data_IF_477356515114
#
_entry.id   IF_477356515114
#
_cell.length_a   1.000
_cell.length_b   1.000
_cell.length_c   1.000
_cell.angle_alpha   90.00
_cell.angle_beta   90.00
_cell.angle_gamma   90.00
#
_symmetry.space_group_name_H-M   'P 1'
#
loop_
_entity.id
_entity.type
_entity.pdbx_description
1 polymer ?
#
# COMPACT_ATOMS: atom_id res chain seq x y z
N UNK A 1 -36.78 50.64 14.20
CA UNK A 1 -37.40 51.11 12.57
C UNK A 1 -36.69 50.79 11.70
N UNK A 2 -36.58 49.68 10.89
CA UNK A 2 -37.35 50.03 9.23
C UNK A 2 -36.00 49.97 8.66
N UNK A 3 -35.55 49.01 7.62
CA UNK A 3 -35.75 48.15 6.88
C UNK A 3 -35.05 47.17 6.41
N UNK A 4 -35.10 45.82 6.35
CA UNK A 4 -34.58 44.94 5.25
C UNK A 4 -35.94 45.03 3.80
N UNK A 5 -34.45 44.73 2.87
CA UNK A 5 -34.88 43.94 1.61
C UNK A 5 -34.61 42.66 1.34
N UNK A 6 -34.58 41.42 1.84
CA UNK A 6 -35.37 40.82 0.96
C UNK A 6 -35.01 40.59 -0.56
N UNK A 7 -34.85 38.84 -0.94
CA UNK A 7 -35.10 38.53 -2.36
C UNK A 7 -34.22 39.54 -3.74
N UNK A 8 -33.24 38.55 -4.34
CA UNK A 8 -33.26 38.52 -5.26
C UNK A 8 -32.26 37.01 -5.57
N UNK A 9 -33.37 35.88 -5.49
CA UNK A 9 -33.41 34.43 -6.37
C UNK A 9 -32.57 34.57 -7.47
N UNK A 10 -31.49 34.15 -6.75
CA UNK A 10 -30.73 33.22 -7.83
C UNK A 10 -30.61 31.47 -7.87
N UNK A 11 -31.58 31.06 -7.82
CA UNK A 11 -32.28 29.85 -8.62
C UNK A 11 -31.46 29.83 -10.14
N UNK A 12 -29.98 29.45 -10.38
CA UNK A 12 -29.45 28.43 -11.27
C UNK A 12 -30.02 27.10 -11.36
N UNK A 13 -30.68 26.86 -12.06
CA UNK A 13 -31.13 25.50 -12.13
C UNK A 13 -29.83 24.74 -12.53
N UNK A 14 -29.85 23.21 -12.79
CA UNK A 14 -28.60 23.03 -13.12
C UNK A 14 -28.86 22.61 -14.46
N UNK A 15 -27.45 22.80 -14.70
CA UNK A 15 -27.24 21.84 -16.25
C UNK A 15 -26.80 20.61 -15.90
N UNK A 16 -27.92 20.34 -16.36
CA UNK A 16 -27.76 18.39 -17.09
C UNK A 16 -26.66 18.60 -18.44
N UNK A 17 -25.57 18.15 -18.25
CA UNK A 17 -24.91 17.25 -18.83
C UNK A 17 -24.61 16.05 -18.44
N UNK A 18 -25.48 15.41 -18.70
CA UNK A 18 -25.71 14.19 -19.16
C UNK A 18 -25.25 13.32 -19.94
N UNK A 19 -23.75 13.01 -19.50
CA UNK A 19 -23.13 12.40 -20.88
C UNK A 19 -23.55 11.21 -20.93
N UNK A 20 -24.46 10.59 -21.71
CA UNK A 20 -24.65 9.09 -22.17
C UNK A 20 -23.52 8.45 -22.56
N UNK A 21 -22.86 8.18 -21.91
CA UNK A 21 -21.91 7.12 -22.58
C UNK A 21 -22.32 6.02 -22.76
N UNK A 22 -23.02 6.11 -23.69
CA UNK A 22 -23.38 4.87 -24.27
C UNK A 22 -22.60 3.88 -25.21
N UNK A 23 -21.89 2.59 -24.84
CA UNK A 23 -21.06 1.62 -25.63
C UNK A 23 -20.48 0.99 -24.52
N UNK A 24 -21.15 0.17 -24.25
CA UNK A 24 -21.25 -1.80 -24.70
C UNK A 24 -19.61 -1.68 -25.35
N UNK A 25 -19.58 -3.15 -25.05
CA UNK A 25 -18.84 -4.17 -25.11
C UNK A 25 -17.27 -3.52 -25.80
N UNK A 26 -16.30 -4.07 -24.66
CA UNK A 26 -15.21 -5.29 -24.94
C UNK A 26 -14.40 -5.40 -23.92
N UNK A 27 -14.47 -6.35 -23.20
CA UNK A 27 -13.80 -6.97 -22.27
C UNK A 27 -13.06 -7.84 -23.14
N UNK A 28 -11.68 -6.71 -23.43
CA UNK A 28 -10.29 -7.50 -23.62
C UNK A 28 -9.77 -7.70 -22.43
N UNK A 29 -10.06 -9.02 -22.30
CA UNK A 29 -8.84 -9.65 -21.37
C UNK A 29 -7.76 -9.64 -22.24
N UNK A 30 -6.80 -8.66 -21.97
CA UNK A 30 -5.26 -8.52 -22.50
C UNK A 30 -4.98 -9.65 -20.93
N UNK A 31 -4.50 -10.89 -21.89
CA UNK A 31 -3.75 -11.41 -20.94
C UNK A 31 -1.96 -11.77 -21.67
N UNK A 32 -2.05 -10.42 -21.28
CA UNK A 32 -0.07 -10.22 -21.24
C UNK A 32 0.71 -11.31 -20.76
N UNK A 33 0.72 -12.13 -21.78
CA UNK A 33 1.99 -13.35 -20.50
C UNK A 33 2.58 -12.73 -20.01
N UNK A 34 2.88 -13.08 -18.80
CA UNK A 34 4.27 -12.68 -17.52
C UNK A 34 5.11 -13.71 -18.48
N UNK A 35 6.20 -13.34 -19.63
CA UNK A 35 7.08 -13.81 -20.02
C UNK A 35 8.12 -13.65 -18.92
N UNK A 36 8.45 -14.55 -17.88
CA UNK A 36 9.57 -14.94 -16.93
C UNK A 36 10.61 -14.66 -18.38
N UNK A 37 11.26 -13.55 -18.23
CA UNK A 37 12.51 -13.58 -18.96
C UNK A 37 14.01 -14.28 -17.95
N UNK A 38 13.90 -15.75 -18.28
CA UNK A 38 15.23 -16.16 -17.40
C UNK A 38 16.15 -15.72 -18.20
N UNK A 39 17.43 -15.21 -17.34
CA UNK A 39 18.57 -14.93 -17.89
C UNK A 39 19.15 -16.51 -18.22
N UNK A 40 19.76 -16.69 -19.67
CA UNK A 40 20.64 -17.74 -19.73
C UNK A 40 21.20 -18.68 -18.74
N UNK A 41 21.40 -19.78 -19.25
CA UNK A 41 22.67 -20.81 -18.22
C UNK A 41 24.17 -20.45 -18.66
N UNK A 42 24.30 -20.07 -17.78
CA UNK A 42 25.68 -20.08 -18.07
C UNK A 42 26.76 -21.22 -18.32
N UNK A 43 27.57 -21.50 -19.38
CA UNK A 43 28.06 -22.81 -19.32
C UNK A 43 28.61 -23.57 -18.52
N UNK A 44 28.71 -24.70 -18.12
CA UNK A 44 28.82 -25.67 -16.71
C UNK A 44 30.45 -25.62 -16.99
N UNK A 45 31.31 -24.61 -15.88
CA UNK A 45 32.52 -24.89 -15.47
C UNK A 45 33.10 -26.40 -14.91
N UNK A 46 33.40 -27.12 -15.46
CA UNK A 46 33.85 -28.70 -15.26
C UNK A 46 33.97 -28.78 -13.38
N UNK A 47 33.36 -30.00 -12.80
CA UNK A 47 33.04 -30.45 -11.68
C UNK A 47 34.83 -30.96 -11.08
N UNK A 48 35.04 -30.15 -9.83
CA UNK A 48 35.47 -31.12 -8.81
C UNK A 48 34.70 -31.49 -7.60
N UNK A 49 34.44 -32.92 -7.96
CA UNK A 49 33.35 -33.59 -6.66
C UNK A 49 34.34 -33.33 -5.40
N UNK A 50 33.88 -32.29 -4.77
CA UNK A 50 33.88 -32.29 -3.00
C UNK A 50 33.03 -33.60 -2.37
N UNK A 51 33.52 -34.26 -1.21
CA UNK A 51 33.32 -35.47 -0.66
C UNK A 51 31.75 -35.20 -0.41
N UNK A 52 30.88 -36.05 -0.25
CA UNK A 52 29.42 -36.23 0.39
C UNK A 52 29.90 -36.67 1.80
N UNK A 53 29.55 -35.42 3.09
CA UNK A 53 29.67 -36.12 4.45
C UNK A 53 28.58 -34.77 4.62
N UNK A 54 27.16 -34.97 4.82
CA UNK A 54 26.97 -35.98 6.50
C UNK A 54 26.31 -34.53 7.66
N UNK A 55 25.18 -35.00 7.83
CA UNK A 55 24.22 -34.15 8.77
C UNK A 55 25.22 -33.54 10.07
N UNK A 56 25.15 -32.31 9.99
CA UNK A 56 25.84 -31.26 10.68
C UNK A 56 24.78 -29.89 11.34
N UNK A 57 24.44 -30.19 12.29
CA UNK A 57 23.11 -29.54 13.32
C UNK A 57 23.49 -28.13 12.74
N UNK A 58 22.28 -26.81 12.57
CA UNK A 58 22.21 -25.50 11.94
C UNK A 58 22.60 -25.25 13.37
N UNK A 59 23.95 -24.62 13.24
CA UNK A 59 24.76 -23.81 14.46
C UNK A 59 23.27 -22.36 14.66
N UNK A 60 23.17 -22.39 15.64
CA UNK A 60 22.47 -21.28 16.04
C UNK A 60 23.17 -20.23 15.49
N UNK A 61 23.15 -19.63 14.76
CA UNK A 61 23.73 -18.27 14.25
C UNK A 61 23.27 -17.64 15.18
N UNK A 62 24.30 -17.17 15.91
CA UNK A 62 24.09 -15.44 16.57
C UNK A 62 25.00 -14.81 15.51
N UNK A 63 23.83 -14.61 14.36
CA UNK A 63 24.32 -13.44 13.43
C UNK A 63 23.25 -12.42 13.99
N UNK A 64 24.29 -11.15 14.00
CA UNK A 64 24.03 -9.82 14.12
C UNK A 64 22.17 -9.52 13.06
N UNK A 65 21.63 -8.82 14.39
CA UNK A 65 19.91 -8.87 13.34
C UNK A 65 20.29 -8.41 11.82
N UNK A 66 19.88 -8.90 10.83
CA UNK A 66 20.24 -8.24 9.81
C UNK A 66 19.25 -6.79 9.70
N UNK A 67 19.91 -5.46 9.07
CA UNK A 67 19.19 -4.61 9.08
C UNK A 67 17.90 -5.28 8.66
N UNK A 68 16.53 -4.18 9.43
CA UNK A 68 15.03 -4.46 8.99
C UNK A 68 15.29 -3.92 7.73
N UNK A 69 14.71 -4.93 6.91
CA UNK A 69 13.78 -4.16 5.57
C UNK A 69 13.08 -3.56 5.65
N UNK A 70 12.53 -2.09 4.82
CA UNK A 70 12.04 -1.02 4.82
C UNK A 70 10.74 -1.66 4.77
N UNK A 71 10.23 -3.01 4.25
CA UNK A 71 8.61 -3.38 4.12
C UNK A 71 8.29 -4.61 5.22
N UNK A 72 9.19 -4.54 5.93
CA UNK A 72 9.02 -5.58 7.11
C UNK A 72 9.04 -4.99 8.70
N UNK A 73 9.16 -3.87 8.47
CA UNK A 73 8.74 -2.55 9.77
C UNK A 73 7.54 -2.56 10.11
N UNK A 74 7.48 -2.58 11.68
CA UNK A 74 6.39 -2.98 12.32
C UNK A 74 5.30 -1.14 12.84
N UNK A 75 4.50 -1.08 11.96
CA UNK A 75 3.70 0.09 13.06
C UNK A 75 3.57 -0.40 14.19
N UNK A 76 3.29 0.53 15.14
CA UNK A 76 2.50 1.12 16.47
C UNK A 76 1.42 1.60 15.75
N UNK A 77 -0.03 1.15 15.84
CA UNK A 77 -1.47 1.01 16.10
C UNK A 77 -1.79 1.91 17.24
N UNK A 78 -3.10 2.76 16.75
CA UNK A 78 -3.44 4.08 18.10
C UNK A 78 -4.55 3.97 17.55
N UNK A 79 -5.90 3.93 18.45
CA UNK A 79 -7.36 4.89 17.98
C UNK A 79 -6.88 6.19 18.23
N UNK A 80 -7.31 7.23 16.89
CA UNK A 80 -7.66 8.52 17.32
C UNK A 80 -8.32 8.82 18.18
N UNK A 81 -8.75 9.96 18.27
CA UNK A 81 -10.03 10.81 19.28
C UNK A 81 -11.03 10.61 18.49
N UNK A 82 -11.32 11.01 17.42
CA UNK A 82 -11.99 11.02 16.09
C UNK A 82 -12.60 9.35 15.44
N UNK A 83 -12.23 8.58 16.24
CA UNK A 83 -12.13 6.91 16.03
C UNK A 83 -11.81 6.74 14.73
N UNK A 84 -10.94 6.76 14.03
CA UNK A 84 -9.81 6.56 12.96
C UNK A 84 -8.85 5.58 13.82
N UNK A 85 -8.13 4.81 12.91
CA UNK A 85 -7.07 4.30 13.41
C UNK A 85 -5.28 4.83 13.01
N UNK A 86 -4.96 5.01 13.84
CA UNK A 86 -3.06 5.54 13.34
C UNK A 86 -2.15 4.53 13.37
N UNK A 87 -1.15 4.25 12.31
CA UNK A 87 -0.11 4.05 12.71
C UNK A 87 0.97 4.68 12.76
N UNK A 88 1.74 4.33 13.75
CA UNK A 88 2.88 5.25 13.25
C UNK A 88 4.62 4.38 13.38
N UNK A 89 5.36 5.07 12.08
CA UNK A 89 6.60 4.26 12.02
C UNK A 89 7.78 4.93 12.71
N UNK A 90 8.68 4.38 12.83
CA UNK A 90 10.12 4.41 13.58
C UNK A 90 10.62 5.70 13.29
N UNK A 91 10.58 6.23 12.00
CA UNK A 91 10.49 7.70 11.32
C UNK A 91 9.96 8.73 11.61
N UNK A 92 8.78 8.70 12.45
CA UNK A 92 8.55 9.64 12.72
C UNK A 92 7.12 9.75 12.04
N UNK A 93 7.03 8.87 10.43
CA UNK A 93 5.59 8.78 9.76
C UNK A 93 4.51 8.64 10.49
N UNK A 94 3.14 9.09 10.21
CA UNK A 94 2.35 9.00 10.81
C UNK A 94 1.02 8.31 9.39
N UNK A 95 0.54 7.58 9.24
CA UNK A 95 -1.21 7.29 8.57
C UNK A 95 -1.74 6.76 9.17
N UNK A 96 -3.18 7.95 9.27
CA UNK A 96 -4.43 7.15 9.15
C UNK A 96 -4.76 6.94 8.30
N UNK A 97 -5.84 5.81 8.73
CA UNK A 97 -6.53 5.08 8.32
C UNK A 97 -8.21 5.02 8.55
N UNK A 98 -8.75 4.84 7.94
CA UNK A 98 -10.62 5.05 8.30
C UNK A 98 -10.68 3.83 9.29
N UNK A 99 -11.64 3.84 10.16
CA UNK A 99 -11.79 2.86 10.84
C UNK A 99 -12.53 1.36 10.62
N UNK A 100 -13.42 1.59 9.79
CA UNK A 100 -14.21 0.27 8.82
C UNK A 100 -13.66 0.27 7.76
N UNK A 101 -12.27 0.78 7.23
CA UNK A 101 -12.07 0.78 5.89
C UNK A 101 -10.47 0.74 5.88
N UNK A 102 -9.78 -0.26 5.53
CA UNK A 102 -8.71 0.50 4.91
C UNK A 102 -8.59 1.41 3.64
N UNK A 103 -8.73 2.82 3.78
CA UNK A 103 -8.57 3.64 3.29
C UNK A 103 -7.96 5.16 4.01
N UNK A 104 -6.65 5.14 3.30
CA UNK A 104 -5.72 6.28 3.78
C UNK A 104 -6.68 7.75 4.20
N UNK A 105 -6.71 8.17 5.13
CA UNK A 105 -7.66 9.64 5.32
C UNK A 105 -5.98 10.89 5.39
N UNK A 106 -4.64 10.37 5.32
CA UNK A 106 -3.74 11.43 5.92
C UNK A 106 -2.15 10.51 6.17
N UNK A 107 -1.64 10.87 6.19
CA UNK A 107 -0.45 10.40 5.49
C UNK A 107 0.56 11.86 5.88
N UNK A 108 1.81 11.38 6.87
CA UNK A 108 2.31 13.18 7.51
C UNK A 108 3.28 12.89 6.72
N UNK A 109 4.58 13.85 6.71
CA UNK A 109 5.27 14.67 5.90
C UNK A 109 6.58 13.33 5.60
N UNK A 110 6.93 12.61 6.64
CA UNK A 110 7.90 12.00 6.99
C UNK A 110 7.53 10.42 5.81
N UNK A 111 6.58 10.27 5.59
CA UNK A 111 5.76 9.61 5.05
C UNK A 111 6.43 8.67 3.47
N UNK A 112 7.01 7.13 3.70
CA UNK A 112 7.20 6.96 2.26
C UNK A 112 6.35 5.99 1.71
N UNK A 113 6.70 6.06 0.75
CA UNK A 113 5.43 4.95 -0.12
C UNK A 113 5.17 3.67 0.83
N UNK A 114 6.47 3.08 0.74
CA UNK A 114 5.91 1.75 1.76
C UNK A 114 5.11 1.58 3.04
N UNK A 115 5.93 3.34 3.79
CA UNK A 115 4.52 3.22 5.19
C UNK A 115 3.41 3.11 4.99
N UNK A 116 2.77 3.46 3.83
CA UNK A 116 1.36 3.45 3.39
C UNK A 116 1.27 2.70 3.12
N UNK A 117 1.66 1.24 2.34
CA UNK A 117 1.49 -0.08 1.93
C UNK A 117 0.99 -0.84 3.31
N UNK A 118 2.31 -0.48 3.71
CA UNK A 118 2.27 -1.40 5.25
C UNK A 118 0.93 -1.04 6.05
N UNK A 119 0.89 0.12 6.31
CA UNK A 119 -0.03 0.67 7.07
C UNK A 119 -1.68 -0.21 6.82
N UNK A 120 -2.08 -0.05 5.42
CA UNK A 120 -3.01 -0.34 4.64
C UNK A 120 -2.99 -2.15 4.78
N UNK A 121 -1.82 -2.89 4.73
CA UNK A 121 -1.93 -3.80 4.80
C UNK A 121 -2.51 -4.79 6.19
N UNK A 122 -1.69 -3.77 7.82
CA UNK A 122 -2.33 -3.86 9.09
C UNK A 122 -3.84 -3.27 8.95
N UNK A 123 -4.45 -2.73 8.14
CA UNK A 123 -5.44 -2.11 8.67
C UNK A 123 -6.65 -3.01 7.52
N UNK A 124 -6.34 -3.77 6.86
CA UNK A 124 -7.21 -4.50 6.62
C UNK A 124 -7.27 -6.02 7.29
N UNK A 125 -6.48 -6.30 7.91
CA UNK A 125 -6.50 -7.88 8.80
C UNK A 125 -7.47 -7.32 10.14
N UNK A 126 -7.60 -6.45 10.36
CA UNK A 126 -8.70 -6.45 11.60
C UNK A 126 -10.18 -6.18 11.03
#
# INVERSE_FOLDING_TARGET
>A
MLFSPDTALQRRAPTHHLLHIAGSAAALCLMTACTAQAPAPAAPVAADPAPVAADGGHPADTAAPAPERPMDEVPREEATASGERSYRFSNGCVVVVEAKRAVVKQEGPQCQSHHRDIALLYASGD
#
